data_IF_205287944303
#
_entry.id   IF_205287944303
#
_cell.length_a   1.000
_cell.length_b   1.000
_cell.length_c   1.000
_cell.angle_alpha   90.00
_cell.angle_beta   90.00
_cell.angle_gamma   90.00
#
_symmetry.space_group_name_H-M   'P 1'
#
loop_
_entity.id
_entity.type
_entity.pdbx_description
1 polymer ?
#
# COMPACT_ATOMS: atom_id res chain seq x y z
N UNK A 1 56.53 -35.73 -3.14
CA UNK A 1 57.41 -35.16 -3.92
C UNK A 1 56.39 -33.28 -4.03
N UNK A 2 56.73 -33.19 -2.62
CA UNK A 2 56.16 -31.54 -2.25
C UNK A 2 56.78 -30.55 -2.94
N UNK A 3 55.49 -29.92 -3.80
CA UNK A 3 55.34 -28.86 -4.78
C UNK A 3 55.53 -27.71 -3.62
N UNK A 4 56.01 -26.56 -2.71
CA UNK A 4 56.37 -25.69 -2.56
C UNK A 4 54.99 -24.82 -3.31
N UNK A 5 54.53 -24.05 -2.63
CA UNK A 5 53.46 -22.68 -2.85
C UNK A 5 54.02 -21.66 -2.36
N UNK A 6 54.74 -21.08 -3.75
CA UNK A 6 55.33 -19.85 -3.38
C UNK A 6 54.55 -18.81 -3.55
N UNK A 7 54.02 -17.44 -3.01
CA UNK A 7 53.12 -16.39 -3.00
C UNK A 7 53.27 -15.62 -4.23
N UNK A 8 53.94 -15.37 -4.97
CA UNK A 8 54.38 -14.73 -6.18
C UNK A 8 53.99 -14.85 -7.45
N UNK A 9 52.57 -14.74 -8.12
CA UNK A 9 51.97 -14.73 -9.01
C UNK A 9 51.37 -13.85 -8.86
N UNK A 10 51.65 -12.80 -10.02
CA UNK A 10 50.69 -12.17 -11.20
C UNK A 10 48.99 -11.98 -10.73
N UNK A 11 48.49 -11.40 -10.71
CA UNK A 11 47.19 -10.44 -10.98
C UNK A 11 47.35 -10.30 -12.17
N UNK A 12 46.91 -11.93 -12.93
CA UNK A 12 46.52 -11.76 -14.13
C UNK A 12 45.46 -12.01 -14.91
N UNK A 13 45.00 -11.37 -15.79
CA UNK A 13 43.15 -11.69 -15.72
C UNK A 13 42.85 -13.15 -16.16
N UNK A 14 42.06 -13.60 -15.15
CA UNK A 14 41.78 -14.85 -15.39
C UNK A 14 40.78 -14.87 -16.47
N UNK A 15 40.74 -15.41 -17.59
CA UNK A 15 40.11 -16.40 -18.95
C UNK A 15 39.06 -16.74 -18.31
N UNK A 16 37.83 -16.64 -19.57
CA UNK A 16 36.83 -17.14 -18.89
C UNK A 16 36.47 -18.90 -18.46
N UNK A 17 37.54 -19.56 -18.84
CA UNK A 17 36.94 -20.74 -18.53
C UNK A 17 37.93 -21.14 -17.60
N UNK A 18 38.90 -20.37 -17.01
CA UNK A 18 39.51 -20.26 -15.71
C UNK A 18 38.58 -19.73 -14.56
N UNK A 19 37.80 -18.93 -15.29
CA UNK A 19 36.57 -18.53 -13.97
C UNK A 19 35.65 -19.56 -13.51
N UNK A 20 35.28 -20.08 -14.47
CA UNK A 20 34.43 -21.14 -14.46
C UNK A 20 34.82 -22.39 -13.86
N UNK A 21 36.11 -22.90 -13.95
CA UNK A 21 36.09 -23.65 -13.33
C UNK A 21 37.21 -23.69 -12.30
N UNK A 22 37.64 -22.52 -11.66
CA UNK A 22 37.83 -22.06 -10.77
C UNK A 22 37.03 -21.91 -9.80
N UNK A 23 35.72 -21.40 -10.26
CA UNK A 23 34.51 -21.21 -8.97
C UNK A 23 33.88 -22.77 -9.08
N UNK A 24 34.06 -23.30 -9.65
CA UNK A 24 33.07 -24.40 -9.82
C UNK A 24 34.15 -25.64 -8.47
N UNK A 25 35.12 -25.24 -8.72
CA UNK A 25 36.57 -26.14 -7.48
C UNK A 25 36.29 -25.47 -6.66
N UNK A 26 35.92 -24.19 -6.58
CA UNK A 26 35.73 -23.70 -5.18
C UNK A 26 34.29 -24.35 -4.08
N UNK A 27 33.03 -23.59 -4.89
CA UNK A 27 31.78 -24.52 -4.65
C UNK A 27 31.81 -26.35 -4.46
N UNK A 28 32.32 -26.39 -5.18
CA UNK A 28 32.95 -28.61 -4.53
C UNK A 28 33.49 -28.47 -3.49
N UNK A 29 34.52 -27.68 -3.24
CA UNK A 29 35.58 -28.08 -1.98
C UNK A 29 34.58 -27.72 -0.88
N UNK A 30 33.65 -26.57 -0.53
CA UNK A 30 33.24 -26.09 0.48
C UNK A 30 31.77 -25.77 0.07
N UNK A 31 31.33 -26.59 -0.60
CA UNK A 31 29.58 -27.06 -0.19
C UNK A 31 29.00 -27.02 0.58
N UNK A 32 29.18 -27.45 1.73
CA UNK A 32 28.33 -27.53 2.67
C UNK A 32 28.43 -26.13 3.41
N UNK A 33 29.83 -25.36 3.54
CA UNK A 33 29.66 -24.21 3.91
C UNK A 33 29.29 -23.17 3.31
N UNK A 34 29.19 -23.14 2.03
CA UNK A 34 28.40 -21.93 0.80
C UNK A 34 26.45 -22.21 0.68
N UNK A 35 26.17 -23.67 0.91
CA UNK A 35 25.03 -24.13 0.53
C UNK A 35 24.11 -23.25 2.49
N UNK A 36 25.53 -23.40 3.55
CA UNK A 36 24.68 -22.92 4.82
C UNK A 36 24.71 -21.39 5.14
N UNK A 37 25.63 -20.65 4.11
CA UNK A 37 25.77 -19.60 4.15
C UNK A 37 24.60 -18.80 3.22
N UNK A 38 24.28 -19.34 1.79
CA UNK A 38 23.12 -19.24 1.45
C UNK A 38 21.60 -19.46 1.66
N UNK A 39 22.08 -20.45 2.19
CA UNK A 39 20.41 -20.52 3.11
C UNK A 39 19.90 -19.42 4.47
N UNK A 40 21.18 -19.15 4.84
CA UNK A 40 20.94 -18.53 6.27
C UNK A 40 19.87 -16.90 5.66
N UNK A 41 21.47 -16.67 4.19
CA UNK A 41 21.10 -15.24 3.69
C UNK A 41 19.60 -15.55 2.93
N UNK A 42 18.69 -16.44 2.55
CA UNK A 42 17.93 -16.67 2.09
C UNK A 42 16.58 -16.36 3.36
N UNK A 43 16.84 -16.67 4.21
CA UNK A 43 15.58 -16.28 5.27
C UNK A 43 15.53 -14.64 5.73
N UNK A 44 16.61 -14.10 5.55
CA UNK A 44 16.58 -12.53 5.44
C UNK A 44 15.14 -12.20 4.56
N UNK A 45 15.30 -12.96 3.62
CA UNK A 45 14.34 -12.52 2.40
C UNK A 45 12.88 -12.35 3.06
N UNK A 46 12.67 -13.51 4.47
CA UNK A 46 10.84 -13.44 4.84
C UNK A 46 10.80 -12.55 5.35
N UNK A 47 12.28 -11.93 6.18
CA UNK A 47 12.09 -10.92 7.01
C UNK A 47 10.67 -9.73 6.78
N UNK A 48 10.79 -9.26 5.70
CA UNK A 48 10.01 -7.69 5.50
C UNK A 48 8.44 -8.34 4.88
N UNK A 49 8.23 -9.53 4.59
CA UNK A 49 7.01 -10.33 4.73
C UNK A 49 6.27 -10.53 6.08
N UNK A 50 6.78 -10.87 6.81
CA UNK A 50 6.71 -11.02 8.22
C UNK A 50 6.27 -9.75 8.85
N UNK A 51 6.95 -8.47 8.39
CA UNK A 51 6.62 -6.96 8.88
C UNK A 51 5.67 -6.73 8.21
N UNK A 52 5.41 -7.19 6.98
CA UNK A 52 4.10 -6.29 6.39
C UNK A 52 2.73 -7.13 6.83
N UNK A 53 3.13 -8.59 7.48
CA UNK A 53 2.01 -9.02 7.46
C UNK A 53 1.33 -8.83 9.32
N UNK A 54 2.54 -8.84 10.14
CA UNK A 54 2.26 -8.38 11.39
C UNK A 54 1.89 -6.92 11.64
N UNK A 55 2.29 -5.67 10.21
CA UNK A 55 1.90 -4.46 10.30
C UNK A 55 0.35 -4.55 10.07
N UNK A 56 0.15 -5.20 9.20
CA UNK A 56 -2.05 -5.30 8.92
C UNK A 56 -2.52 -6.13 9.87
N UNK A 57 -1.49 -7.00 10.71
CA UNK A 57 -2.42 -7.31 11.62
C UNK A 57 -2.90 -6.50 12.75
N UNK A 58 -1.93 -5.89 12.92
CA UNK A 58 -2.17 -4.99 14.09
C UNK A 58 -2.78 -3.79 13.69
N UNK A 59 -2.86 -3.45 12.51
CA UNK A 59 -4.18 -2.70 11.71
C UNK A 59 -5.42 -3.07 12.09
N UNK A 60 -5.56 -3.85 12.34
CA UNK A 60 -6.64 -4.61 11.83
C UNK A 60 -7.37 -5.06 13.46
N UNK A 61 -6.67 -5.87 13.95
CA UNK A 61 -6.67 -5.60 15.65
C UNK A 61 -7.10 -4.01 16.26
N UNK A 62 -6.89 -2.81 15.92
CA UNK A 62 -7.41 -1.88 16.17
C UNK A 62 -9.24 -2.14 16.21
N UNK A 63 -9.41 -2.13 14.47
CA UNK A 63 -10.69 -2.21 13.93
C UNK A 63 -11.63 -3.51 14.81
N UNK A 64 -10.94 -4.75 14.93
CA UNK A 64 -11.54 -5.49 15.89
C UNK A 64 -11.63 -5.02 17.32
N UNK A 65 -11.13 -4.73 18.13
CA UNK A 65 -11.29 -3.81 19.41
C UNK A 65 -12.14 -2.52 19.42
N UNK A 66 -12.25 -2.24 18.61
CA UNK A 66 -12.92 -0.73 18.26
C UNK A 66 -14.73 -1.20 17.41
N UNK A 67 -14.79 -2.59 17.40
CA UNK A 67 -15.43 -3.06 16.96
C UNK A 67 -16.58 -3.57 17.97
N UNK A 68 -15.17 -4.54 19.09
CA UNK A 68 -15.83 -5.17 20.54
C UNK A 68 -16.65 -4.12 20.80
N UNK A 69 -15.82 -2.84 21.02
CA UNK A 69 -16.74 -1.44 21.88
C UNK A 69 -18.12 -1.53 21.46
N UNK A 70 -18.33 -1.40 19.84
CA UNK A 70 -19.64 -1.08 19.43
C UNK A 70 -20.46 -2.19 19.74
N UNK A 71 -19.97 -3.27 19.71
CA UNK A 71 -21.05 -4.24 20.33
C UNK A 71 -21.64 -4.74 22.07
N UNK A 72 -21.04 -3.83 22.41
CA UNK A 72 -20.79 -4.02 24.00
C UNK A 72 -20.24 -5.19 24.73
N UNK A 73 -19.49 -5.66 23.42
CA UNK A 73 -18.33 -7.14 23.89
C UNK A 73 -17.08 -6.96 23.68
N UNK A 74 -16.56 -5.85 24.98
CA UNK A 74 -15.06 -5.50 24.61
C UNK A 74 -14.19 -6.60 24.94
N UNK A 75 -13.17 -7.17 24.13
CA UNK A 75 -12.43 -8.16 24.01
C UNK A 75 -10.73 -7.95 24.80
N UNK A 76 -10.31 -7.90 25.49
CA UNK A 76 -9.12 -8.41 25.77
C UNK A 76 -8.02 -8.04 24.86
N UNK A 77 -7.14 -7.24 25.07
CA UNK A 77 -6.13 -6.79 23.32
C UNK A 77 -5.34 -8.42 23.45
N UNK A 78 -4.89 -8.92 24.38
CA UNK A 78 -4.13 -10.06 24.68
C UNK A 78 -4.86 -11.44 23.41
N UNK A 79 -6.01 -11.42 24.41
CA UNK A 79 -7.24 -12.26 23.33
C UNK A 79 -6.90 -12.03 21.93
N UNK A 80 -7.21 -10.88 21.32
CA UNK A 80 -7.82 -10.32 20.40
C UNK A 80 -6.49 -10.52 19.60
N UNK A 81 -5.28 -10.26 20.00
CA UNK A 81 -3.71 -10.47 19.59
C UNK A 81 -3.54 -11.97 18.94
N UNK A 82 -4.34 -12.60 20.20
CA UNK A 82 -3.54 -14.47 19.82
C UNK A 82 -4.34 -14.69 18.35
N UNK A 83 -5.70 -14.08 18.32
CA UNK A 83 -6.74 -14.33 17.11
C UNK A 83 -5.87 -13.98 15.56
N UNK A 84 -5.92 -12.69 15.97
CA UNK A 84 -5.92 -12.32 14.67
C UNK A 84 -3.94 -12.50 14.45
N UNK A 85 -3.03 -12.40 15.01
CA UNK A 85 -1.52 -13.33 14.90
C UNK A 85 -1.90 -14.84 14.91
N UNK A 86 -2.89 -15.84 14.52
CA UNK A 86 -2.75 -17.22 13.77
C UNK A 86 -3.25 -16.65 12.41
N UNK A 87 -3.55 -15.83 11.94
CA UNK A 87 -3.99 -15.61 10.85
C UNK A 87 -3.08 -14.65 9.91
N UNK A 88 -2.08 -14.50 10.09
CA UNK A 88 -0.53 -13.35 9.67
C UNK A 88 -0.54 -13.96 7.92
N UNK A 89 -0.46 -15.13 7.74
CA UNK A 89 -0.56 -15.43 6.03
C UNK A 89 -2.00 -14.61 5.29
N UNK A 90 -2.83 -14.89 6.20
CA UNK A 90 -4.34 -14.64 5.70
C UNK A 90 -4.21 -12.89 5.43
N UNK A 91 -3.87 -12.16 6.50
CA UNK A 91 -3.66 -10.75 5.99
C UNK A 91 -2.59 -9.96 4.94
N UNK A 92 -1.60 -11.03 4.91
CA UNK A 92 -0.44 -11.16 3.75
C UNK A 92 -0.82 -11.51 2.05
N UNK A 93 -1.93 -11.93 2.78
CA UNK A 93 -2.59 -12.45 1.11
C UNK A 93 -3.91 -11.19 0.86
N UNK A 94 -4.67 -11.27 1.88
CA UNK A 94 -5.19 -10.38 1.56
C UNK A 94 -4.75 -9.34 0.96
N UNK A 95 -3.34 -8.23 1.65
CA UNK A 95 -2.68 -6.86 0.94
C UNK A 95 -2.82 -7.37 -0.16
N UNK A 96 -1.93 -8.03 -0.88
CA UNK A 96 -1.44 -8.99 -1.83
C UNK A 96 -2.21 -8.82 -2.74
N UNK A 97 -4.18 -9.35 -2.72
CA UNK A 97 -4.75 -9.56 -3.30
C UNK A 97 -5.30 -7.45 -3.52
N UNK A 98 -5.61 -7.33 -2.56
CA UNK A 98 -5.80 -5.87 -2.80
C UNK A 98 -4.64 -4.99 -3.58
N UNK A 99 -3.60 -5.44 -3.28
CA UNK A 99 -2.84 -4.30 -4.39
C UNK A 99 -2.76 -5.02 -5.74
N UNK A 100 -3.40 -6.17 -6.31
CA UNK A 100 -3.47 -7.17 -7.60
C UNK A 100 -4.48 -6.00 -7.96
N UNK A 101 -5.72 -5.90 -7.74
CA UNK A 101 -6.82 -5.64 -7.38
C UNK A 101 -6.55 -3.63 -7.90
N UNK A 102 -6.38 -3.20 -7.03
CA UNK A 102 -5.50 -1.68 -7.57
C UNK A 102 -4.55 -1.76 -8.69
N UNK A 103 -3.86 -2.27 -8.88
CA UNK A 103 -3.11 -2.18 -9.98
C UNK A 103 -3.48 -1.99 -11.39
N UNK A 104 -4.45 -3.66 -11.33
CA UNK A 104 -5.10 -3.88 -12.54
C UNK A 104 -6.12 -2.77 -12.73
N UNK A 105 -6.94 -2.41 -12.02
CA UNK A 105 -7.62 -1.37 -11.94
C UNK A 105 -6.67 0.19 -12.78
N UNK A 106 -5.89 0.47 -11.92
CA UNK A 106 -5.01 1.57 -12.11
C UNK A 106 -4.81 1.25 -13.52
N UNK A 107 -3.73 0.60 -14.00
CA UNK A 107 -3.87 0.08 -15.58
C UNK A 107 -5.01 -0.12 -16.47
N UNK A 108 -6.02 -0.37 -15.82
CA UNK A 108 -6.71 -0.51 -17.02
C UNK A 108 -7.64 1.07 -16.74
N UNK A 109 -7.81 2.20 -16.19
CA UNK A 109 -7.84 3.54 -16.28
C UNK A 109 -6.14 4.13 -17.03
N UNK A 110 -5.40 3.99 -16.91
CA UNK A 110 -4.25 4.39 -17.60
C UNK A 110 -4.28 4.27 -18.70
N UNK A 111 -4.80 3.04 -19.47
CA UNK A 111 -4.77 2.34 -20.98
C UNK A 111 -6.03 3.01 -21.10
N UNK A 112 -6.89 3.23 -20.70
CA UNK A 112 -8.67 4.00 -21.28
C UNK A 112 -8.07 5.89 -21.15
N UNK A 113 -7.67 6.04 -20.48
CA UNK A 113 -7.12 7.61 -20.53
C UNK A 113 -6.33 8.02 -21.53
N UNK A 114 -4.83 6.48 -21.78
CA UNK A 114 -4.29 6.48 -22.97
C UNK A 114 -4.66 6.70 -24.37
N UNK A 115 -5.83 6.05 -24.47
CA UNK A 115 -6.94 5.28 -25.55
C UNK A 115 -7.36 7.32 -25.95
N UNK A 116 -8.29 7.49 -25.13
CA UNK A 116 -8.86 8.43 -24.92
C UNK A 116 -7.91 9.98 -25.86
N UNK A 117 -6.84 10.27 -24.48
CA UNK A 117 -6.40 11.64 -24.87
C UNK A 117 -5.22 11.30 -26.59
N UNK A 118 -5.03 9.94 -26.96
CA UNK A 118 -4.53 9.85 -28.39
C UNK A 118 -5.26 10.21 -29.66
N UNK A 119 -7.31 9.35 -29.26
CA UNK A 119 -7.99 9.91 -29.84
C UNK A 119 -8.30 11.74 -30.23
N UNK A 120 -8.20 12.34 -28.70
CA UNK A 120 -8.68 13.46 -29.37
C UNK A 120 -7.06 14.37 -29.61
N UNK A 121 -5.92 14.10 -29.21
CA UNK A 121 -5.06 14.54 -30.30
C UNK A 121 -4.96 14.04 -31.67
N UNK A 122 -5.66 13.26 -32.26
CA UNK A 122 -5.62 13.07 -33.60
C UNK A 122 -6.68 13.08 -34.10
N UNK A 123 -7.75 13.67 -33.39
CA UNK A 123 -8.90 14.66 -33.19
C UNK A 123 -8.41 16.10 -33.69
N UNK A 124 -7.97 16.71 -32.77
CA UNK A 124 -7.06 17.87 -33.26
C UNK A 124 -6.65 18.38 -33.88
N UNK A 125 -5.65 17.04 -34.55
CA UNK A 125 -4.63 17.35 -35.73
C UNK A 125 -5.48 17.00 -37.35
N UNK A 126 -6.63 16.25 -37.16
CA UNK A 126 -7.50 16.46 -38.22
C UNK A 126 -8.31 17.37 -38.50
N UNK A 127 -8.87 18.23 -37.49
CA UNK A 127 -9.37 19.66 -37.61
C UNK A 127 -8.77 20.79 -38.17
N UNK A 128 -7.78 20.66 -37.43
CA UNK A 128 -6.54 21.96 -37.85
C UNK A 128 -5.73 22.19 -38.78
N UNK A 129 -5.96 21.03 -39.62
CA UNK A 129 -5.40 20.96 -40.88
C UNK A 129 -4.55 22.07 -41.93
N UNK A 130 -3.40 22.04 -41.16
CA UNK A 130 -2.76 23.58 -41.34
C UNK A 130 -2.41 24.36 -41.02
N UNK A 131 -3.64 24.77 -39.91
CA UNK A 131 -3.82 26.28 -39.34
C UNK A 131 -3.17 26.21 -37.88
N UNK A 132 -1.86 26.86 -37.68
CA UNK A 132 -1.53 27.26 -36.59
C UNK A 132 -2.33 27.27 -35.34
N UNK A 133 -3.22 28.07 -35.28
CA UNK A 133 -4.68 28.57 -34.08
C UNK A 133 -5.76 27.87 -34.21
N UNK A 134 -5.88 27.44 -32.72
CA UNK A 134 -6.97 25.94 -32.59
C UNK A 134 -8.21 27.28 -32.39
N UNK A 135 -9.34 26.83 -33.14
CA UNK A 135 -10.12 27.32 -33.03
C UNK A 135 -10.55 27.87 -31.57
N UNK A 136 -10.99 29.01 -30.88
CA UNK A 136 -11.50 28.82 -29.14
C UNK A 136 -12.50 27.86 -28.89
N UNK A 137 -13.25 27.66 -29.69
CA UNK A 137 -14.70 26.61 -29.80
C UNK A 137 -14.11 25.55 -29.63
N UNK A 138 -13.21 24.60 -30.38
CA UNK A 138 -12.47 23.51 -30.01
C UNK A 138 -11.37 23.77 -28.62
N UNK A 139 -10.91 24.72 -28.27
CA UNK A 139 -10.68 24.65 -26.45
C UNK A 139 -11.41 24.32 -25.55
N UNK A 140 -12.53 25.25 -25.76
CA UNK A 140 -13.53 24.63 -24.71
C UNK A 140 -13.96 23.73 -24.92
N UNK A 141 -14.10 23.17 -25.95
CA UNK A 141 -14.86 21.60 -26.02
C UNK A 141 -13.42 21.01 -25.47
N UNK A 142 -12.44 20.70 -25.61
CA UNK A 142 -11.82 20.06 -25.11
C UNK A 142 -11.47 20.28 -23.39
N UNK A 143 -11.69 21.36 -23.08
CA UNK A 143 -11.63 21.68 -21.62
C UNK A 143 -12.85 21.05 -20.85
N UNK A 144 -14.01 20.77 -21.54
CA UNK A 144 -15.43 20.71 -21.13
C UNK A 144 -15.11 18.67 -21.09
N UNK A 145 -14.28 18.55 -22.39
CA UNK A 145 -13.92 16.80 -22.46
C UNK A 145 -12.94 16.53 -21.13
N UNK A 146 -12.26 17.16 -20.74
CA UNK A 146 -11.04 16.87 -20.07
C UNK A 146 -11.55 17.13 -18.35
N UNK A 147 -12.46 18.08 -17.89
CA UNK A 147 -13.33 18.05 -16.53
C UNK A 147 -14.15 17.08 -16.97
N UNK A 148 -15.08 16.70 -17.65
CA UNK A 148 -15.83 15.08 -17.19
C UNK A 148 -14.89 13.86 -17.16
N UNK A 149 -13.70 13.90 -17.78
CA UNK A 149 -12.98 12.86 -18.15
C UNK A 149 -12.31 12.63 -17.01
N UNK A 150 -11.68 14.01 -16.08
CA UNK A 150 -11.06 13.85 -14.76
C UNK A 150 -12.49 13.55 -13.79
N UNK A 151 -13.98 14.14 -14.13
CA UNK A 151 -14.48 13.55 -12.94
C UNK A 151 -14.97 11.89 -12.37
N UNK A 152 -15.04 11.51 -14.22
CA UNK A 152 -15.29 10.19 -14.39
C UNK A 152 -14.35 9.21 -13.39
N UNK A 153 -12.64 9.78 -13.59
CA UNK A 153 -11.54 8.80 -13.19
C UNK A 153 -11.86 8.90 -11.58
N UNK A 154 -12.12 10.44 -11.25
CA UNK A 154 -12.09 10.39 -9.53
C UNK A 154 -13.76 9.67 -8.62
N UNK A 155 -14.49 9.51 -9.68
CA UNK A 155 -15.73 8.58 -9.53
C UNK A 155 -15.36 7.34 -9.38
N UNK A 156 -14.68 7.28 -10.28
CA UNK A 156 -14.32 5.74 -10.38
C UNK A 156 -13.11 4.98 -9.06
N UNK A 157 -12.25 5.41 -9.07
CA UNK A 157 -11.36 5.94 -7.58
C UNK A 157 -11.97 5.80 -6.67
N UNK A 158 -12.97 6.65 -6.21
CA UNK A 158 -13.89 6.79 -4.91
C UNK A 158 -14.36 5.61 -4.78
N UNK A 159 -15.36 5.43 -6.17
CA UNK A 159 -15.94 4.00 -6.18
C UNK A 159 -15.36 2.90 -5.75
N UNK A 160 -13.76 2.62 -6.09
CA UNK A 160 -13.31 0.78 -5.72
C UNK A 160 -12.59 1.35 -4.72
N UNK A 161 -12.23 2.53 -3.99
CA UNK A 161 -11.89 2.68 -2.59
C UNK A 161 -13.14 2.43 -1.44
N UNK A 162 -13.88 2.70 -1.85
CA UNK A 162 -15.50 2.58 -0.70
C UNK A 162 -15.66 1.02 -1.18
N UNK A 163 -15.58 0.50 -2.06
CA UNK A 163 -15.44 -0.94 -1.90
C UNK A 163 -15.24 -1.91 -1.13
N UNK A 164 -13.55 -1.55 -0.93
CA UNK A 164 -12.78 -2.29 -0.85
C UNK A 164 -12.20 -1.16 0.68
N UNK A 165 -13.16 -0.74 1.58
CA UNK A 165 -12.81 0.09 2.48
C UNK A 165 -12.44 -0.65 3.77
N UNK A 166 -13.36 -1.47 4.18
CA UNK A 166 -13.63 -2.46 5.00
C UNK A 166 -13.09 -3.57 4.76
N UNK A 167 -12.42 -4.29 4.22
CA UNK A 167 -11.74 -5.66 3.51
C UNK A 167 -10.73 -6.49 4.94
N UNK A 168 -10.29 -5.59 5.41
CA UNK A 168 -9.52 -5.92 6.61
C UNK A 168 -10.95 -6.50 8.30
N UNK A 169 -11.79 -5.77 8.31
CA UNK A 169 -12.44 -6.23 9.60
C UNK A 169 -13.08 -7.13 9.34
N UNK A 170 -13.66 -8.00 8.43
CA UNK A 170 -14.50 -8.95 8.28
C UNK A 170 -12.95 -10.66 8.83
N UNK A 171 -12.42 -10.13 8.06
CA UNK A 171 -11.00 -10.98 8.30
C UNK A 171 -10.62 -10.98 9.65
N UNK A 172 -10.63 -9.74 10.14
CA UNK A 172 -10.10 -9.43 11.81
C UNK A 172 -11.25 -10.13 12.87
N UNK A 173 -12.64 -10.56 12.04
CA UNK A 173 -13.53 -10.34 13.34
C UNK A 173 -14.15 -12.11 12.90
N UNK A 174 -14.79 -11.66 11.83
CA UNK A 174 -15.50 -13.13 11.53
C UNK A 174 -14.46 -14.23 11.22
N UNK A 175 -15.51 -15.52 11.85
CA UNK A 175 -14.72 -16.78 12.11
C UNK A 175 -14.53 -17.52 10.74
N UNK A 176 -13.88 -18.12 10.34
CA UNK A 176 -13.93 -19.02 9.14
C UNK A 176 -14.09 -18.35 7.97
N UNK A 177 -13.33 -16.81 8.13
CA UNK A 177 -13.30 -15.98 6.54
C UNK A 177 -11.64 -16.35 6.03
N UNK A 178 -11.42 -16.40 5.12
CA UNK A 178 -10.23 -16.34 3.79
C UNK A 178 -9.83 -14.99 3.25
N UNK A 179 -8.79 -14.60 3.01
CA UNK A 179 -8.62 -13.48 2.47
C UNK A 179 -9.54 -13.21 0.78
N UNK A 180 -9.32 -14.05 0.08
CA UNK A 180 -10.03 -14.36 -0.73
C UNK A 180 -12.01 -13.33 -0.28
N UNK A 181 -12.05 -14.59 -0.01
CA UNK A 181 -13.90 -14.40 1.08
C UNK A 181 -14.00 -12.69 1.47
N UNK A 182 -13.12 -12.71 2.44
CA UNK A 182 -12.88 -11.27 2.96
C UNK A 182 -13.16 -9.93 1.92
N UNK A 183 -12.57 -10.34 0.69
CA UNK A 183 -12.78 -9.46 -0.17
C UNK A 183 -14.38 -9.49 -0.88
N UNK A 184 -14.67 -10.30 -0.66
CA UNK A 184 -16.39 -10.57 -1.21
C UNK A 184 -17.01 -10.49 -0.61
N UNK A 185 -16.66 -10.66 0.68
CA UNK A 185 -17.74 -9.79 1.67
C UNK A 185 -17.89 -8.36 1.93
N UNK A 186 -17.04 -7.72 1.50
CA UNK A 186 -16.78 -6.32 2.02
C UNK A 186 -17.11 -5.75 0.14
N UNK A 187 -17.21 -6.08 -0.43
CA UNK A 187 -17.86 -5.95 -1.69
C UNK A 187 -19.12 -5.70 -1.49
N UNK A 188 -19.84 -7.01 -1.26
CA UNK A 188 -21.77 -7.25 -1.01
C UNK A 188 -21.88 -6.66 0.57
N UNK A 189 -21.21 -6.19 1.25
CA UNK A 189 -21.74 -5.18 2.47
C UNK A 189 -22.04 -3.86 1.75
N UNK A 190 -20.91 -3.25 1.25
CA UNK A 190 -20.68 -2.03 0.88
C UNK A 190 -21.37 -1.82 -0.72
N UNK A 191 -22.35 -3.07 -1.27
CA UNK A 191 -23.75 -2.48 -2.11
C UNK A 191 -24.96 -1.74 -1.71
N UNK A 192 -25.00 -0.79 -3.09
CA UNK A 192 -25.80 0.84 -2.59
C UNK A 192 -25.67 1.56 -1.70
N UNK A 193 -24.27 1.21 -0.74
CA UNK A 193 -23.73 2.56 -0.16
C UNK A 193 -22.52 3.01 -0.25
N UNK A 194 -22.19 3.06 -1.29
CA UNK A 194 -21.04 3.38 -2.12
C UNK A 194 -20.54 5.15 -1.33
N UNK A 195 -21.88 5.72 -2.11
CA UNK A 195 -21.55 7.16 -1.61
C UNK A 195 -21.55 8.08 -0.52
N UNK A 196 -22.26 6.99 0.16
CA UNK A 196 -22.33 7.00 2.03
C UNK A 196 -21.09 7.18 2.39
N UNK A 197 -20.24 6.09 2.09
CA UNK A 197 -19.03 5.28 2.51
C UNK A 197 -17.80 6.57 2.19
N UNK A 198 -17.93 7.03 0.76
CA UNK A 198 -17.19 8.34 -0.33
C UNK A 198 -17.60 9.49 0.89
N UNK A 199 -18.57 9.85 1.38
CA UNK A 199 -18.83 11.16 2.29
C UNK A 199 -18.47 10.76 3.50
N UNK A 200 -18.41 9.65 4.18
CA UNK A 200 -17.62 9.59 5.38
C UNK A 200 -16.16 9.33 5.27
N UNK A 201 -15.68 8.62 4.59
CA UNK A 201 -14.17 9.06 4.35
C UNK A 201 -13.84 10.44 3.77
N UNK A 202 -14.39 11.19 2.71
CA UNK A 202 -14.08 12.89 2.47
C UNK A 202 -14.12 13.37 3.89
N UNK A 203 -15.73 13.58 4.74
CA UNK A 203 -15.23 13.99 6.21
C UNK A 203 -13.68 13.59 7.36
N UNK A 204 -13.88 12.26 6.73
CA UNK A 204 -12.92 11.62 7.85
C UNK A 204 -11.35 12.56 7.09
N UNK A 205 -11.36 12.62 6.37
CA UNK A 205 -9.70 13.24 5.71
C UNK A 205 -9.71 14.45 5.80
N UNK A 206 -10.83 15.01 5.81
CA UNK A 206 -11.19 16.68 6.14
C UNK A 206 -10.38 16.84 7.93
N UNK A 207 -11.02 16.01 8.90
CA UNK A 207 -10.63 16.13 10.00
C UNK A 207 -9.41 15.81 10.21
N UNK A 208 -8.45 14.38 9.66
CA UNK A 208 -6.73 14.14 9.89
C UNK A 208 -6.06 15.68 9.11
N UNK A 209 -6.82 16.72 8.22
CA UNK A 209 -5.36 17.50 8.30
C UNK A 209 -5.44 18.61 9.03
N UNK A 210 -5.97 19.04 9.66
CA UNK A 210 -5.06 19.70 10.78
C UNK A 210 -4.34 18.71 11.72
N UNK A 211 -4.62 17.41 12.00
CA UNK A 211 -3.32 17.01 12.64
C UNK A 211 -2.08 16.26 11.87
N UNK A 212 -1.79 16.51 10.74
CA UNK A 212 -1.02 16.10 9.39
C UNK A 212 -0.64 17.14 9.19
N UNK A 213 -0.93 18.31 9.16
CA UNK A 213 -0.59 19.95 8.59
C UNK A 213 0.68 20.22 9.58
N UNK A 214 1.15 20.55 10.94
CA UNK A 214 1.66 20.77 11.82
C UNK A 214 3.20 19.87 11.19
N UNK A 215 2.74 18.17 11.15
CA UNK A 215 3.52 16.80 10.65
C UNK A 215 4.66 18.32 9.39
N UNK A 216 3.66 17.84 8.01
CA UNK A 216 3.92 18.37 6.66
C UNK A 216 4.90 19.54 7.20
N UNK A 217 4.42 20.45 7.60
CA UNK A 217 5.17 21.90 7.74
C UNK A 217 6.89 21.67 8.16
N UNK A 218 6.69 21.18 9.15
CA UNK A 218 7.99 20.62 10.05
C UNK A 218 8.42 20.20 9.14
N UNK A 219 8.48 18.85 8.68
CA UNK A 219 9.20 17.75 7.53
C UNK A 219 9.76 18.81 6.46
N UNK A 220 8.85 19.37 5.78
CA UNK A 220 9.35 20.91 4.38
C UNK A 220 10.19 21.65 4.51
N UNK A 221 10.28 22.11 6.23
CA UNK A 221 10.97 23.28 6.10
C UNK A 221 12.91 22.82 6.96
N UNK A 222 12.62 21.27 7.20
CA UNK A 222 13.70 20.39 7.10
C UNK A 222 14.25 20.10 6.20
N UNK A 223 13.48 19.36 5.26
CA UNK A 223 13.92 19.75 4.00
C UNK A 223 14.79 20.58 3.34
N UNK A 224 13.61 21.66 3.33
CA UNK A 224 14.14 22.72 2.34
C UNK A 224 15.62 23.41 2.97
N UNK A 225 15.82 23.11 4.12
CA UNK A 225 16.90 23.73 4.99
C UNK A 225 17.93 22.81 4.29
N UNK A 226 17.77 21.29 4.78
CA UNK A 226 18.69 20.36 4.32
C UNK A 226 19.49 20.23 2.96
N UNK A 227 18.31 20.10 1.95
CA UNK A 227 18.52 19.91 0.55
C UNK A 227 19.42 21.12 0.11
N UNK A 228 19.50 22.48 0.67
CA UNK A 228 19.75 23.97 0.40
C UNK A 228 21.31 23.92 0.74
N UNK A 229 21.31 23.17 2.16
CA UNK A 229 23.36 23.15 2.66
C UNK A 229 23.87 21.83 2.01
N UNK A 230 22.87 21.05 1.43
CA UNK A 230 23.51 19.59 0.72
C UNK A 230 23.73 19.96 -0.51
N UNK A 231 23.15 21.05 -1.24
CA UNK A 231 23.58 21.72 -2.39
C UNK A 231 24.91 22.34 -2.39
N UNK A 232 24.84 23.09 -1.03
CA UNK A 232 25.95 24.31 -1.26
C UNK A 232 27.34 23.80 -1.13
N UNK A 233 27.65 22.12 -0.20
CA UNK A 233 28.64 21.61 0.49
C UNK A 233 28.68 20.63 -0.62
N UNK A 234 28.35 19.95 -1.94
CA UNK A 234 28.26 19.08 -2.40
C UNK A 234 28.39 17.39 -1.81
N UNK A 235 27.83 17.57 -0.60
CA UNK A 235 27.34 16.71 0.37
C UNK A 235 26.56 15.70 0.30
N UNK A 236 26.43 14.29 -0.63
CA UNK A 236 24.94 13.29 -0.48
C UNK A 236 24.85 12.42 0.81
N UNK A 237 25.57 12.65 2.08
CA UNK A 237 25.16 12.33 3.23
C UNK A 237 24.12 13.31 3.58
N UNK A 238 24.03 14.28 3.48
CA UNK A 238 22.90 15.07 3.59
C UNK A 238 21.63 15.08 3.24
N UNK A 239 21.91 14.85 1.91
CA UNK A 239 20.44 14.52 1.27
C UNK A 239 19.55 12.76 1.70
N UNK A 240 20.63 12.14 2.09
CA UNK A 240 20.72 10.72 3.02
C UNK A 240 19.88 10.65 4.71
N UNK A 241 20.33 11.63 5.00
CA UNK A 241 20.16 12.31 6.02
C UNK A 241 18.40 12.72 6.29
N UNK A 242 18.01 14.07 5.06
CA UNK A 242 16.96 14.52 4.99
C UNK A 242 15.75 13.51 4.66
N UNK A 243 15.91 12.62 4.32
CA UNK A 243 15.22 11.54 3.82
C UNK A 243 14.86 10.59 5.09
N UNK A 244 16.20 10.07 5.94
CA UNK A 244 15.75 9.34 6.64
C UNK A 244 14.76 10.03 7.77
N UNK A 245 15.21 11.63 8.07
CA UNK A 245 14.02 12.60 9.14
C UNK A 245 12.63 12.66 8.42
N UNK A 246 12.91 12.91 7.10
CA UNK A 246 11.26 13.02 6.58
C UNK A 246 10.70 11.59 6.73
N UNK A 247 11.50 10.59 6.62
CA UNK A 247 10.71 9.04 7.39
C UNK A 247 10.28 8.83 8.47
N UNK A 248 10.69 9.28 9.62
CA UNK A 248 10.60 9.22 11.21
C UNK A 248 9.47 10.26 10.78
N UNK A 249 9.68 11.77 10.68
CA UNK A 249 8.21 12.26 10.49
C UNK A 249 7.24 12.19 10.11
N UNK A 250 7.11 10.91 9.15
CA UNK A 250 6.15 10.07 8.61
C UNK A 250 5.32 9.36 8.97
N UNK A 251 6.23 8.38 10.00
CA UNK A 251 6.13 7.06 10.49
C UNK A 251 5.07 7.83 11.94
N UNK A 252 5.68 8.90 12.78
CA UNK A 252 5.20 9.65 13.82
C UNK A 252 4.09 9.96 13.39
N UNK A 253 3.61 10.84 12.03
CA UNK A 253 2.09 11.22 12.20
C UNK A 253 1.40 10.24 11.71
N UNK A 254 1.53 9.29 10.81
CA UNK A 254 1.12 8.29 10.43
C UNK A 254 0.44 7.42 12.09
N UNK A 255 1.17 6.95 12.58
CA UNK A 255 1.01 6.33 13.89
C UNK A 255 -0.02 7.49 14.86
N UNK A 256 -0.04 8.76 14.67
CA UNK A 256 -1.24 9.61 15.34
C UNK A 256 -2.57 9.38 14.79
N UNK A 257 -2.39 9.27 13.18
CA UNK A 257 -4.02 9.20 12.67
C UNK A 257 -4.45 7.97 12.07
N UNK A 258 -3.36 7.18 12.55
CA UNK A 258 -3.74 5.56 12.09
C UNK A 258 -4.99 5.16 13.08
N UNK A 259 -4.68 5.11 14.03
CA UNK A 259 -6.07 4.68 15.02
C UNK A 259 -7.57 5.12 14.78
N UNK A 260 -7.51 6.77 14.27
CA UNK A 260 -8.72 6.86 13.87
C UNK A 260 -9.48 6.29 12.61
N UNK A 261 -8.78 6.33 11.83
CA UNK A 261 -8.92 5.53 9.97
C UNK A 261 -9.53 4.09 10.58
N UNK A 262 -8.93 3.58 12.22
CA UNK A 262 -9.15 1.80 12.08
C UNK A 262 -10.68 1.98 12.80
N UNK A 263 -10.38 2.87 13.74
CA UNK A 263 -12.01 2.75 14.21
C UNK A 263 -13.34 3.39 13.28
N UNK A 264 -13.34 3.84 12.50
CA UNK A 264 -14.21 4.32 11.25
C UNK A 264 -14.16 3.37 10.38
N UNK A 265 -13.27 2.36 10.42
CA UNK A 265 -13.65 0.86 9.69
C UNK A 265 -14.25 0.12 10.13
N UNK A 266 -14.37 0.10 11.58
CA UNK A 266 -15.07 -0.80 12.55
C UNK A 266 -15.81 0.05 12.59
N UNK A 267 -16.95 1.13 12.68
CA UNK A 267 -17.72 1.69 12.51
C UNK A 267 -18.90 1.69 11.09
N UNK A 268 -18.16 2.17 10.24
CA UNK A 268 -18.77 1.82 8.94
C UNK A 268 -18.97 0.42 8.49
N UNK A 269 -18.17 -0.68 8.96
CA UNK A 269 -18.85 -2.26 9.01
C UNK A 269 -19.80 -2.66 9.71
N UNK A 270 -20.01 -2.07 11.45
CA UNK A 270 -21.10 -2.02 12.28
C UNK A 270 -22.24 -1.41 11.50
N UNK A 271 -22.64 -0.53 10.74
CA UNK A 271 -23.45 0.13 10.12
C UNK A 271 -23.70 -0.64 9.19
N UNK A 272 -23.12 -1.23 8.42
CA UNK A 272 -23.30 -1.83 6.88
C UNK A 272 -24.29 -3.06 7.44
N UNK A 273 -23.38 -3.31 8.25
CA UNK A 273 -23.61 -5.10 9.18
C UNK A 273 -25.50 -4.52 9.68
N UNK A 274 -25.14 -3.69 10.19
CA UNK A 274 -26.67 -3.61 11.06
C UNK A 274 -27.74 -3.19 9.92
N UNK A 275 -27.61 -2.36 8.72
CA UNK A 275 -28.49 -2.21 8.14
C UNK A 275 -29.15 -3.36 6.59
N UNK A 276 -27.66 -4.26 6.91
CA UNK A 276 -28.31 -5.10 5.66
C UNK A 276 -28.41 -6.77 6.05
N UNK A 277 -27.83 -6.81 7.60
CA UNK A 277 -28.51 -8.06 8.06
C UNK A 277 -28.29 -8.38 9.59
N UNK A 278 -29.44 -7.09 9.71
CA UNK A 278 -29.91 -7.03 11.02
C UNK A 278 -29.36 -7.24 12.34
N UNK A 279 -27.99 -6.94 12.52
CA UNK A 279 -26.78 -7.14 13.33
C UNK A 279 -27.71 -6.68 15.03
N UNK A 280 -28.05 -5.45 14.47
CA UNK A 280 -28.51 -4.99 16.05
C UNK A 280 -30.27 -5.48 16.26
N UNK A 281 -30.77 -6.38 15.80
CA UNK A 281 -31.71 -7.38 16.27
C UNK A 281 -30.63 -8.81 17.13
N UNK A 282 -29.83 -8.77 16.34
CA UNK A 282 -29.08 -10.42 16.75
C UNK A 282 -28.02 -10.37 17.90
N UNK A 283 -28.01 -8.82 18.44
CA UNK A 283 -27.43 -8.22 19.52
C UNK A 283 -28.59 -8.43 20.94
N UNK A 284 -29.79 -7.25 20.42
CA UNK A 284 -31.03 -7.35 21.33
C UNK A 284 -31.05 -8.53 21.69
N UNK A 285 -31.41 -9.68 20.84
CA UNK A 285 -31.74 -11.03 21.31
C UNK A 285 -30.42 -11.95 21.96
N UNK A 286 -29.40 -11.63 21.99
CA UNK A 286 -28.33 -12.33 22.89
C UNK A 286 -28.56 -11.54 24.26
N UNK A 287 -28.79 -10.80 24.28
CA UNK A 287 -28.66 -9.46 25.76
C UNK A 287 -30.28 -10.05 26.62
N UNK A 288 -31.05 -10.40 26.43
CA UNK A 288 -32.07 -11.13 26.61
C UNK A 288 -31.64 -13.14 27.51
#
# INVERSE_FOLDING_TARGET
MSSNFNPQNSVEPLSLGNVISAGLRLYSSHLKSYLGLAFNAYLWVIVPFYGWAKCAAILALISRLSFGELVNQPESVKSARKVVNSRLCQFLLMNVLILVIYLVFFIGLTIVYGIAAVAVAGLITAITRGENTLNPVIIILLVLFGIIFLGAILTAIFWITARLFVVEVPLAIEDNIDATSTISRSWELTKGHVWRIVGILLVSSLLTIPIQVPFSVVSFLIQMLLMRLAQTQENPSLIFLSSVINLVISLISAAIVVPFWQAIKATVYYDLRSRREGLGLQLRDHNI
#
